data_IF_372099833781
#
_entry.id   IF_372099833781
#
_cell.length_a   1.000
_cell.length_b   1.000
_cell.length_c   1.000
_cell.angle_alpha   90.00
_cell.angle_beta   90.00
_cell.angle_gamma   90.00
#
_symmetry.space_group_name_H-M   'P 1'
#
loop_
_entity.id
_entity.type
_entity.pdbx_description
1 polymer ?
#
# COMPACT_ATOMS: atom_id res chain seq x y z
N UNK A 1 -58.66 -17.99 -20.16
CA UNK A 1 -59.31 -17.53 -18.64
C UNK A 1 -58.29 -17.96 -17.74
N UNK A 2 -56.96 -17.50 -17.23
CA UNK A 2 -56.19 -18.18 -15.92
C UNK A 2 -54.57 -16.80 -16.35
N UNK A 3 -55.03 -15.59 -15.99
CA UNK A 3 -54.20 -14.24 -16.34
C UNK A 3 -54.07 -13.30 -15.35
N UNK A 4 -54.30 -14.05 -13.75
CA UNK A 4 -54.50 -13.53 -12.51
C UNK A 4 -54.16 -14.38 -11.45
N UNK A 5 -52.95 -14.12 -10.82
CA UNK A 5 -52.59 -14.36 -9.49
C UNK A 5 -50.92 -14.04 -8.97
N UNK A 6 -50.28 -13.57 -10.09
CA UNK A 6 -48.37 -13.48 -9.82
C UNK A 6 -48.31 -12.44 -9.74
N UNK A 7 -49.13 -11.04 -10.09
CA UNK A 7 -48.67 -9.93 -9.25
C UNK A 7 -48.93 -9.74 -8.41
N UNK A 8 -49.66 -10.68 -7.40
CA UNK A 8 -49.55 -9.42 -6.06
C UNK A 8 -48.56 -10.10 -5.00
N UNK A 9 -47.87 -10.29 -5.54
CA UNK A 9 -46.17 -11.03 -4.64
C UNK A 9 -44.75 -10.04 -5.24
N UNK A 10 -45.25 -9.36 -6.08
CA UNK A 10 -44.11 -8.23 -5.88
C UNK A 10 -44.15 -6.77 -5.24
N UNK A 11 -45.37 -6.90 -4.58
CA UNK A 11 -45.68 -5.28 -3.53
C UNK A 11 -45.92 -5.44 -2.03
N UNK A 12 -45.23 -6.97 -1.67
CA UNK A 12 -45.74 -7.28 0.22
C UNK A 12 -44.14 -7.31 0.49
N UNK A 13 -42.73 -7.20 -0.39
CA UNK A 13 -41.57 -7.40 0.49
C UNK A 13 -41.07 -5.83 0.61
N UNK A 14 -41.51 -4.50 -0.05
CA UNK A 14 -41.05 -3.48 0.30
C UNK A 14 -40.99 -2.47 1.88
N UNK A 15 -41.54 -3.47 2.56
CA UNK A 15 -42.29 -2.38 4.22
C UNK A 15 -41.44 -3.06 5.07
N UNK A 16 -40.79 -4.15 5.50
CA UNK A 16 -40.90 -4.14 6.52
C UNK A 16 -39.06 -4.95 6.67
N UNK A 17 -37.76 -3.53 6.51
CA UNK A 17 -37.06 -3.62 8.29
C UNK A 17 -36.49 -2.43 7.44
N UNK A 18 -36.58 -1.09 7.34
CA UNK A 18 -35.61 0.19 8.09
C UNK A 18 -35.25 -0.25 9.42
N UNK A 19 -34.15 -0.49 9.29
CA UNK A 19 -33.63 -0.95 10.69
C UNK A 19 -33.27 0.85 11.42
N UNK A 20 -33.68 1.31 12.22
CA UNK A 20 -32.75 2.70 12.93
C UNK A 20 -31.34 2.53 12.77
N UNK A 21 -30.87 3.63 12.12
CA UNK A 21 -29.51 3.64 12.43
C UNK A 21 -28.85 4.21 13.77
N UNK A 22 -27.51 3.40 14.26
CA UNK A 22 -27.30 3.59 15.45
C UNK A 22 -27.22 5.27 15.71
N UNK A 23 -27.46 5.71 16.06
CA UNK A 23 -27.04 7.30 16.55
C UNK A 23 -25.53 7.55 17.02
N UNK A 24 -24.89 8.14 16.58
CA UNK A 24 -23.31 8.05 16.63
C UNK A 24 -23.63 8.79 18.54
N UNK A 25 -22.64 8.50 19.51
CA UNK A 25 -22.46 9.03 20.38
C UNK A 25 -21.89 10.50 20.00
N UNK A 26 -23.11 11.63 20.43
CA UNK A 26 -22.14 12.71 20.72
C UNK A 26 -20.70 12.98 21.35
N UNK A 27 -19.84 13.35 20.89
CA UNK A 27 -19.02 14.66 21.07
C UNK A 27 -18.64 14.64 22.29
N UNK A 28 -17.66 14.06 23.19
CA UNK A 28 -16.89 14.63 24.24
C UNK A 28 -15.59 15.08 24.34
N UNK A 29 -15.64 16.64 23.72
CA UNK A 29 -14.03 16.79 23.40
C UNK A 29 -13.68 17.36 24.91
N UNK A 30 -12.29 17.01 25.31
CA UNK A 30 -11.69 17.94 26.45
C UNK A 30 -10.60 18.73 25.67
N UNK A 31 -10.60 19.67 25.53
CA UNK A 31 -9.72 20.91 26.46
C UNK A 31 -8.55 20.59 26.35
N UNK A 32 -7.73 21.43 25.25
CA UNK A 32 -6.67 22.18 25.20
C UNK A 32 -6.17 22.38 25.91
N UNK A 33 -4.28 21.96 26.64
CA UNK A 33 -3.83 22.44 27.75
C UNK A 33 -2.23 22.49 27.10
N UNK A 34 -1.97 23.87 26.77
CA UNK A 34 -0.27 24.26 26.05
C UNK A 34 0.94 23.91 26.96
N UNK A 35 1.79 23.37 26.87
CA UNK A 35 3.36 23.46 28.49
C UNK A 35 4.25 23.97 27.31
N UNK A 36 4.51 25.14 27.04
CA UNK A 36 5.77 25.37 26.66
C UNK A 36 6.53 25.23 27.24
N UNK A 37 7.74 24.70 27.22
CA UNK A 37 8.79 24.73 28.29
C UNK A 37 10.31 24.97 27.93
N UNK A 38 10.98 26.52 27.26
CA UNK A 38 12.42 26.74 27.05
C UNK A 38 12.35 27.95 27.88
N UNK A 39 13.68 28.36 28.51
CA UNK A 39 14.71 28.20 27.96
C UNK A 39 16.00 27.72 28.56
N UNK A 40 16.90 27.59 28.07
CA UNK A 40 18.36 28.73 28.55
C UNK A 40 19.62 27.25 28.05
N UNK A 41 20.26 27.78 27.04
CA UNK A 41 22.19 27.94 27.11
C UNK A 41 22.66 27.49 27.79
N UNK A 42 24.03 27.33 27.57
CA UNK A 42 24.73 27.19 26.51
C UNK A 42 26.27 26.61 26.98
N UNK A 43 27.67 26.80 26.47
CA UNK A 43 28.32 26.76 25.48
C UNK A 43 29.42 25.64 25.16
N UNK A 44 29.90 25.17 23.76
CA UNK A 44 31.21 24.92 23.19
C UNK A 44 32.67 24.31 24.04
N UNK A 45 33.09 23.37 23.27
CA UNK A 45 34.45 23.23 22.62
C UNK A 45 34.61 21.71 22.14
N UNK A 46 35.06 21.37 20.80
CA UNK A 46 36.05 21.26 20.24
C UNK A 46 36.96 20.36 20.42
N UNK A 47 37.49 19.90 19.50
CA UNK A 47 38.11 20.11 18.22
C UNK A 47 37.86 18.95 17.34
N UNK A 48 37.99 18.85 15.58
CA UNK A 48 37.95 18.37 15.07
C UNK A 48 39.29 17.46 14.60
N UNK A 49 38.57 16.58 13.51
CA UNK A 49 39.46 15.74 12.82
C UNK A 49 38.88 15.09 11.45
N UNK A 50 39.57 16.43 10.43
CA UNK A 50 39.42 15.89 9.12
C UNK A 50 41.24 15.23 8.82
N UNK A 51 41.73 14.14 7.75
CA UNK A 51 40.99 14.17 6.73
C UNK A 51 40.59 12.95 6.14
N UNK A 52 39.80 12.14 5.21
CA UNK A 52 40.82 12.33 3.88
C UNK A 52 39.95 12.27 2.53
N UNK A 53 40.55 13.42 1.69
CA UNK A 53 39.85 13.24 0.54
C UNK A 53 40.41 12.32 -0.48
N UNK A 54 39.27 10.97 -0.56
CA UNK A 54 39.06 9.72 -1.80
C UNK A 54 37.89 10.09 -2.30
N UNK A 55 38.39 10.95 -3.66
CA UNK A 55 37.72 11.01 -5.23
C UNK A 55 37.93 9.92 -5.62
N UNK A 56 37.05 8.98 -5.38
CA UNK A 56 36.68 7.38 -5.93
C UNK A 56 36.26 8.04 -7.10
N UNK A 57 36.34 7.98 -8.26
CA UNK A 57 35.26 8.43 -9.18
C UNK A 57 34.93 7.10 -9.50
N UNK A 58 33.59 7.16 -8.69
CA UNK A 58 32.43 6.14 -8.77
C UNK A 58 32.34 6.63 -10.17
N UNK A 59 32.16 5.81 -11.01
CA UNK A 59 31.37 5.65 -11.99
C UNK A 59 30.30 5.03 -12.01
N UNK A 60 29.52 6.38 -11.39
CA UNK A 60 27.85 5.88 -11.20
C UNK A 60 27.16 5.05 -12.11
N UNK A 61 27.97 3.93 -12.46
CA UNK A 61 26.55 3.06 -13.11
C UNK A 61 25.55 2.97 -12.50
N UNK A 62 24.69 4.52 -12.69
CA UNK A 62 23.35 4.75 -12.00
C UNK A 62 22.85 2.92 -12.51
N UNK A 63 22.53 2.20 -11.23
CA UNK A 63 22.21 0.84 -11.05
C UNK A 63 20.69 1.51 -11.58
N UNK A 64 20.56 0.96 -13.07
CA UNK A 64 19.16 1.83 -14.21
C UNK A 64 18.75 0.85 -13.54
N UNK A 65 17.40 0.83 -12.57
CA UNK A 65 16.29 0.29 -12.85
C UNK A 65 15.63 0.19 -13.95
N UNK A 66 15.73 -0.94 -14.49
CA UNK A 66 15.35 -1.34 -15.76
C UNK A 66 13.84 -2.10 -16.01
N UNK A 67 12.64 -1.84 -15.50
CA UNK A 67 11.46 -2.87 -15.27
C UNK A 67 10.65 -2.67 -16.31
N UNK A 68 9.86 -3.80 -17.01
CA UNK A 68 8.69 -3.85 -17.87
C UNK A 68 7.38 -2.83 -17.34
N UNK A 69 7.07 -2.98 -16.13
CA UNK A 69 6.58 -2.23 -15.63
C UNK A 69 6.77 -1.09 -15.16
N UNK A 70 6.01 0.15 -14.87
CA UNK A 70 6.39 1.22 -14.16
C UNK A 70 5.61 1.62 -13.14
N UNK A 71 5.08 2.73 -12.06
CA UNK A 71 4.37 3.59 -11.87
C UNK A 71 4.71 4.00 -10.09
N UNK A 72 3.29 4.42 -9.77
CA UNK A 72 4.07 4.67 -8.09
C UNK A 72 3.56 3.97 -7.48
N UNK A 73 4.80 3.92 -6.10
CA UNK A 73 4.73 2.93 -4.95
C UNK A 73 4.45 3.64 -3.81
N UNK A 74 3.05 2.87 -3.30
CA UNK A 74 3.10 3.41 -1.49
C UNK A 74 3.25 2.19 -0.41
N UNK A 75 2.30 2.25 0.48
CA UNK A 75 3.00 1.41 1.28
C UNK A 75 1.60 1.48 2.27
N UNK A 76 1.05 0.05 2.69
CA UNK A 76 -0.27 -0.30 3.52
C UNK A 76 0.13 -1.17 4.60
N UNK A 77 -0.87 -0.95 5.49
CA UNK A 77 -0.56 -2.21 6.79
C UNK A 77 -1.88 -3.59 6.28
N UNK A 78 -0.79 -4.46 6.29
CA UNK A 78 -1.52 -5.56 5.64
C UNK A 78 -2.41 -6.48 6.48
N UNK A 79 -3.39 -7.18 6.10
CA UNK A 79 -4.26 -7.98 7.00
C UNK A 79 -4.70 -9.03 5.83
N UNK A 80 -5.44 -9.88 5.84
CA UNK A 80 -6.29 -10.48 5.01
C UNK A 80 -6.53 -10.36 3.30
N UNK A 81 -5.63 -10.30 2.70
CA UNK A 81 -5.35 -10.25 1.18
C UNK A 81 -6.23 -10.62 0.32
N UNK A 82 -6.72 -9.98 -1.14
CA UNK A 82 -7.15 -10.55 -2.12
C UNK A 82 -6.84 -11.98 -2.44
N UNK A 83 -5.34 -12.31 -2.12
CA UNK A 83 -4.93 -13.80 -2.50
C UNK A 83 -5.15 -14.89 -1.34
N UNK A 84 -6.23 -14.36 -0.30
CA UNK A 84 -6.56 -15.17 0.54
C UNK A 84 -6.14 -15.72 1.55
N UNK A 85 -4.94 -14.85 1.74
CA UNK A 85 -3.47 -15.38 2.58
C UNK A 85 -3.58 -13.84 3.89
N UNK A 86 -3.42 -14.37 5.07
CA UNK A 86 -3.42 -13.30 5.86
C UNK A 86 -1.33 -12.92 6.17
N UNK A 87 -1.93 -11.18 5.73
CA UNK A 87 -0.37 -11.19 6.36
C UNK A 87 -0.06 -9.81 7.26
N UNK A 88 1.44 -9.30 7.62
CA UNK A 88 1.26 -8.49 8.55
C UNK A 88 2.33 -7.35 8.29
N UNK A 89 2.49 -6.84 8.67
CA UNK A 89 4.00 -5.03 8.56
C UNK A 89 5.54 -5.91 8.26
N UNK A 90 5.61 -7.02 8.56
CA UNK A 90 6.96 -7.60 8.63
C UNK A 90 6.67 -8.93 7.01
N UNK A 91 5.56 -9.20 6.71
CA UNK A 91 5.57 -9.83 5.26
C UNK A 91 6.11 -9.55 4.33
N UNK A 92 7.21 -10.09 3.25
CA UNK A 92 7.39 -9.26 1.86
C UNK A 92 6.61 -9.72 0.77
N UNK A 93 5.91 -8.85 1.11
CA UNK A 93 4.53 -8.72 -0.07
C UNK A 93 4.38 -7.35 -0.76
N UNK A 94 3.02 -7.33 -1.50
CA UNK A 94 3.12 -6.16 -2.41
C UNK A 94 1.59 -6.67 -3.03
N UNK A 95 0.84 -5.31 -2.56
CA UNK A 95 -0.74 -5.46 -3.64
C UNK A 95 -0.46 -5.12 -4.95
N UNK A 96 -1.23 -6.06 -6.16
CA UNK A 96 -1.22 -5.47 -7.40
C UNK A 96 -2.23 -4.36 -7.52
N UNK A 97 -2.06 -3.17 -8.48
CA UNK A 97 -3.04 -2.47 -8.80
C UNK A 97 -3.71 -3.14 -9.67
N UNK A 98 -5.57 -3.05 -9.51
CA UNK A 98 -6.71 -3.94 -9.93
C UNK A 98 -6.94 -3.78 -11.52
N UNK A 99 -5.93 -2.69 -12.63
CA UNK A 99 -5.96 -3.10 -13.75
C UNK A 99 -5.14 -4.08 -14.25
N UNK A 100 -4.24 -4.69 -13.10
CA UNK A 100 -2.97 -5.31 -13.68
C UNK A 100 -3.31 -6.68 -13.10
N UNK A 101 -3.94 -6.92 -12.05
CA UNK A 101 -4.45 -8.04 -11.27
C UNK A 101 -5.89 -8.95 -12.00
N UNK A 102 -6.78 -7.83 -11.81
CA UNK A 102 -8.16 -8.35 -12.25
C UNK A 102 -8.00 -9.08 -13.79
N UNK A 103 -7.54 -8.92 -14.78
CA UNK A 103 -7.56 -9.95 -16.15
C UNK A 103 -6.92 -11.22 -15.77
N UNK A 104 -6.64 -11.28 -14.23
CA UNK A 104 -6.05 -12.93 -14.11
C UNK A 104 -6.69 -13.86 -13.35
N UNK A 105 -7.96 -12.71 -12.74
CA UNK A 105 -8.81 -13.22 -11.88
C UNK A 105 -10.02 -14.21 -13.00
N UNK A 106 -9.93 -15.72 -12.19
CA UNK A 106 -11.02 -16.84 -12.92
C UNK A 106 -12.15 -16.53 -11.90
N UNK A 107 -13.09 -16.07 -12.98
CA UNK A 107 -14.87 -16.18 -12.18
C UNK A 107 -15.10 -15.28 -10.94
N UNK A 108 -14.22 -14.13 -10.96
CA UNK A 108 -14.15 -13.11 -10.10
C UNK A 108 -14.28 -13.86 -8.73
N UNK A 109 -13.29 -14.65 -8.39
CA UNK A 109 -12.60 -15.20 -7.09
C UNK A 109 -11.43 -14.79 -7.27
N UNK A 110 -10.71 -13.32 -6.55
CA UNK A 110 -9.69 -13.09 -6.36
C UNK A 110 -8.98 -14.04 -5.87
N UNK A 111 -9.58 -14.75 -4.82
CA UNK A 111 -8.43 -16.26 -4.25
C UNK A 111 -7.96 -17.05 -5.01
N UNK A 112 -8.27 -17.38 -6.35
CA UNK A 112 -7.61 -17.74 -7.64
C UNK A 112 -7.10 -17.41 -7.90
N UNK A 113 -6.89 -15.75 -8.48
CA UNK A 113 -6.09 -14.99 -9.21
C UNK A 113 -4.84 -15.95 -9.37
N UNK A 114 -4.48 -15.90 -10.79
CA UNK A 114 -2.73 -16.63 -11.26
C UNK A 114 -1.96 -15.98 -10.91
N UNK A 115 -1.90 -15.08 -10.20
CA UNK A 115 -0.80 -14.00 -9.95
C UNK A 115 -0.54 -13.97 -8.64
N UNK A 116 -1.45 -14.62 -7.89
CA UNK A 116 -1.28 -14.59 -6.49
C UNK A 116 -0.03 -15.48 -5.90
N UNK A 117 0.77 -15.45 -5.11
CA UNK A 117 2.27 -16.31 -4.66
C UNK A 117 3.42 -16.23 -5.90
N UNK A 118 2.42 -15.47 -7.05
CA UNK A 118 4.03 -14.75 -7.97
C UNK A 118 5.00 -13.80 -7.37
N UNK A 119 6.37 -14.14 -7.69
CA UNK A 119 7.23 -12.82 -7.01
C UNK A 119 7.09 -11.87 -7.93
N UNK A 120 7.73 -10.91 -7.92
CA UNK A 120 7.86 -9.60 -8.38
C UNK A 120 9.55 -8.59 -7.92
N UNK A 121 10.36 -8.39 -8.95
CA UNK A 121 11.75 -7.99 -8.32
C UNK A 121 10.86 -6.44 -8.53
N UNK A 122 11.16 -5.41 -7.18
CA UNK A 122 10.83 -3.97 -7.26
C UNK A 122 12.31 -2.98 -7.71
N UNK A 123 12.28 -2.27 -8.01
CA UNK A 123 13.42 -1.00 -7.94
C UNK A 123 13.25 0.06 -7.85
N UNK A 124 13.85 0.61 -7.03
CA UNK A 124 13.99 2.64 -7.22
C UNK A 124 14.83 2.83 -6.65
N UNK A 125 15.47 4.22 -7.05
CA UNK A 125 16.61 4.50 -7.21
C UNK A 125 17.85 3.54 -6.84
N UNK A 126 18.12 2.67 -7.72
CA UNK A 126 19.22 2.16 -8.00
C UNK A 126 19.25 0.90 -6.75
N UNK A 127 18.23 0.86 -6.10
CA UNK A 127 17.74 -0.31 -4.75
C UNK A 127 16.87 -1.63 -5.42
N UNK A 128 16.80 -2.69 -4.96
CA UNK A 128 16.08 -3.60 -5.46
C UNK A 128 15.29 -4.26 -4.31
N UNK A 129 14.49 -5.22 -4.01
CA UNK A 129 13.81 -5.68 -3.53
C UNK A 129 12.74 -6.92 -3.91
N UNK A 130 12.64 -8.21 -3.62
CA UNK A 130 11.79 -8.99 -4.16
C UNK A 130 10.55 -9.04 -3.10
N UNK A 131 9.64 -8.64 -3.70
CA UNK A 131 8.24 -9.59 -2.66
C UNK A 131 7.29 -10.03 -3.46
N UNK A 132 6.57 -11.08 -2.79
CA UNK A 132 5.10 -11.84 -3.27
C UNK A 132 3.89 -11.02 -3.59
N UNK A 133 3.11 -11.60 -4.94
CA UNK A 133 1.91 -10.74 -4.62
C UNK A 133 0.99 -11.86 -3.88
N UNK A 134 0.29 -11.03 -2.78
CA UNK A 134 -1.12 -11.73 -2.19
C UNK A 134 -1.87 -11.03 -1.89
N UNK A 135 -2.01 -9.10 -2.79
CA UNK A 135 -2.84 -9.00 -2.43
C UNK A 135 -3.49 -7.81 -4.13
N UNK A 136 -4.59 -7.14 -3.75
CA UNK A 136 -4.80 -6.19 -4.76
C UNK A 136 -5.32 -4.72 -4.31
N UNK A 137 -4.81 -4.03 -4.86
CA UNK A 137 -5.26 -2.62 -4.80
C UNK A 137 -6.35 -1.79 -5.40
N UNK A 138 -7.13 -1.77 -5.27
CA UNK A 138 -8.28 -1.42 -5.86
C UNK A 138 -8.09 -0.02 -6.89
N UNK A 139 -7.54 1.20 -5.35
CA UNK A 139 -7.54 2.58 -6.17
C UNK A 139 -6.19 2.74 -6.79
N UNK A 140 -5.59 1.54 -6.63
CA UNK A 140 -3.88 2.03 -7.99
C UNK A 140 -4.12 1.94 -9.58
N UNK A 141 -3.64 3.03 -10.02
CA UNK A 141 -3.55 3.00 -11.13
C UNK A 141 -2.21 1.57 -11.25
N UNK A 142 -2.59 2.13 -13.23
CA UNK A 142 -1.87 0.97 -13.69
C UNK A 142 -0.35 0.88 -13.50
N UNK A 143 0.38 -0.30 -13.30
CA UNK A 143 1.69 -0.30 -13.23
C UNK A 143 1.87 0.30 -11.89
N UNK A 144 1.08 0.69 -11.10
CA UNK A 144 1.43 0.80 -9.66
C UNK A 144 1.66 -0.13 -8.50
N UNK A 145 1.80 0.22 -7.57
CA UNK A 145 2.29 -1.30 -6.36
C UNK A 145 2.00 -0.59 -5.11
N UNK A 146 1.07 -1.16 -4.16
CA UNK A 146 1.27 -0.78 -2.34
C UNK A 146 2.18 -2.06 -2.05
N UNK A 147 2.89 -1.56 -1.17
CA UNK A 147 4.12 -2.70 -0.86
C UNK A 147 3.95 -2.82 0.70
N UNK A 148 4.06 -3.86 1.29
CA UNK A 148 4.11 -3.88 2.87
C UNK A 148 5.10 -2.83 3.88
N UNK A 149 5.23 -2.59 4.78
CA UNK A 149 6.07 -1.16 5.25
C UNK A 149 7.58 -2.46 5.37
N UNK A 150 7.67 -3.45 5.41
CA UNK A 150 8.57 -4.21 5.56
C UNK A 150 9.35 -4.47 3.91
N UNK A 151 8.70 -3.99 2.83
CA UNK A 151 9.45 -4.15 1.35
C UNK A 151 9.73 -2.32 1.32
N UNK A 152 8.32 -1.96 1.44
CA UNK A 152 9.01 -0.40 1.48
C UNK A 152 10.02 0.14 1.85
N UNK A 153 10.30 0.19 2.89
CA UNK A 153 11.36 0.72 3.88
C UNK A 153 12.91 -0.28 3.63
N UNK A 154 12.31 -1.49 2.70
CA UNK A 154 14.24 -1.37 1.89
C UNK A 154 14.48 -0.61 0.54
N UNK A 155 13.45 0.27 0.18
CA UNK A 155 13.48 0.99 -1.22
C UNK A 155 13.32 2.54 -0.32
N UNK A 156 12.80 2.77 0.55
CA UNK A 156 12.68 4.40 1.06
C UNK A 156 12.12 4.54 2.18
N UNK A 157 12.68 5.78 2.88
CA UNK A 157 11.94 6.03 4.09
C UNK A 157 10.62 6.16 4.21
N UNK A 158 9.48 5.99 5.22
CA UNK A 158 8.36 6.05 5.40
C UNK A 158 8.13 7.25 5.31
N UNK A 159 8.32 8.30 5.79
CA UNK A 159 8.08 9.54 5.58
C UNK A 159 7.77 10.28 4.43
N UNK A 160 8.68 9.32 2.97
CA UNK A 160 8.47 10.02 1.68
C UNK A 160 7.21 9.85 1.62
N UNK A 161 6.26 8.81 2.12
CA UNK A 161 4.50 8.31 1.83
C UNK A 161 4.01 7.66 0.28
N UNK A 162 4.80 8.25 -0.64
CA UNK A 162 4.80 7.84 -2.07
C UNK A 162 6.21 7.77 -3.08
N UNK A 163 6.41 6.45 -3.66
CA UNK A 163 7.54 7.03 -4.65
C UNK A 163 7.42 7.10 -6.20
N UNK A 164 7.73 7.68 -6.93
CA UNK A 164 7.20 7.69 -8.20
C UNK A 164 8.57 6.95 -9.06
N UNK A 165 7.97 6.56 -10.13
CA UNK A 165 9.07 6.08 -11.02
C UNK A 165 8.89 5.04 -10.39
N UNK A 166 8.72 4.03 -9.62
CA UNK A 166 8.81 2.29 -8.81
C UNK A 166 9.11 1.55 -10.36
N UNK A 167 10.20 0.86 -10.97
CA UNK A 167 9.88 -0.13 -12.23
C UNK A 167 9.45 -1.45 -10.99
N UNK A 168 9.11 -2.30 -12.12
CA UNK A 168 9.09 -3.74 -11.58
C UNK A 168 8.97 -4.60 -12.71
N UNK A 169 9.17 -5.81 -12.58
CA UNK A 169 9.20 -7.01 -13.02
C UNK A 169 8.64 -8.73 -12.40
N UNK A 170 8.02 -9.38 -13.25
CA UNK A 170 7.54 -10.66 -12.44
C UNK A 170 9.09 -11.64 -12.44
N UNK A 171 9.65 -12.30 -11.79
CA UNK A 171 10.59 -13.15 -11.41
C UNK A 171 10.09 -14.59 -11.77
#
# INVERSE_FOLDING_TARGET
MKFSLIKALVFLIVLMKKRPLPTPPSSSTPTSSPSSSTPTSSPASSPSSSPSSSSSSSSTSSSTCSGSHSGDGTFYNPGLGACGQTDDDQSMIVALNAPDFDPSTPNGNPNKNSLCGRQIRICYNGKTVVATIEDRCPECASGAIDMSPAVFNQLADPSVGRLHGVQWDYI
#
